data_IF_287775236071
#
_entry.id   IF_287775236071
#
_cell.length_a   1.000
_cell.length_b   1.000
_cell.length_c   1.000
_cell.angle_alpha   90.00
_cell.angle_beta   90.00
_cell.angle_gamma   90.00
#
_symmetry.space_group_name_H-M   'P 1'
#
loop_
_entity.id
_entity.type
_entity.pdbx_description
1 polymer ?
#
# COMPACT_ATOMS: atom_id res chain seq x y z
N UNK A 1 -14.65 6.37 11.83
CA UNK A 1 -16.30 5.99 12.11
C UNK A 1 -16.68 4.48 11.44
N UNK A 2 -17.72 3.95 12.42
CA UNK A 2 -17.69 2.70 11.87
C UNK A 2 -19.35 2.46 11.00
N UNK A 3 -19.34 1.20 10.31
CA UNK A 3 -20.42 0.76 9.79
C UNK A 3 -21.64 1.16 9.47
N UNK A 4 -22.33 0.96 10.77
CA UNK A 4 -23.53 1.62 11.28
C UNK A 4 -23.73 3.18 11.29
N UNK A 5 -22.67 3.95 11.79
CA UNK A 5 -23.56 5.32 11.69
C UNK A 5 -23.27 5.80 10.19
N UNK A 6 -21.72 5.48 9.25
CA UNK A 6 -21.86 6.06 8.26
C UNK A 6 -22.95 5.80 6.88
N UNK A 7 -23.81 4.55 7.49
CA UNK A 7 -24.49 3.80 6.32
C UNK A 7 -25.41 4.68 6.91
N UNK A 8 -26.36 5.42 7.95
CA UNK A 8 -27.14 6.01 8.62
C UNK A 8 -27.10 7.13 8.06
N UNK A 9 -25.78 7.82 8.15
CA UNK A 9 -25.75 9.26 7.50
C UNK A 9 -25.74 9.16 6.27
N UNK A 10 -25.34 8.33 5.20
CA UNK A 10 -25.45 7.90 3.77
C UNK A 10 -26.67 8.38 3.53
N UNK A 11 -28.14 7.14 4.16
CA UNK A 11 -29.57 6.92 4.11
C UNK A 11 -29.98 8.42 4.47
N UNK A 12 -29.53 9.19 5.20
CA UNK A 12 -30.08 10.34 5.92
C UNK A 12 -29.94 11.79 5.07
N UNK A 13 -28.60 11.78 4.46
CA UNK A 13 -28.05 12.59 3.34
C UNK A 13 -28.61 12.50 2.29
N UNK A 14 -28.97 10.90 1.38
CA UNK A 14 -29.98 10.91 0.30
C UNK A 14 -31.39 11.29 0.74
N UNK A 15 -31.75 11.22 1.72
CA UNK A 15 -33.27 11.46 2.18
C UNK A 15 -33.89 10.22 1.95
N UNK A 16 -33.57 8.98 2.60
CA UNK A 16 -34.00 7.50 2.22
C UNK A 16 -34.79 7.11 3.71
N UNK A 17 -35.74 6.56 3.47
CA UNK A 17 -36.40 6.48 4.97
C UNK A 17 -35.90 4.62 4.67
N UNK A 18 -35.89 4.09 5.69
CA UNK A 18 -35.09 2.45 5.85
C UNK A 18 -36.33 1.39 4.59
N UNK A 19 -37.46 1.87 4.46
CA UNK A 19 -38.60 1.10 3.92
C UNK A 19 -37.75 1.20 2.66
N UNK A 20 -37.51 2.08 2.28
CA UNK A 20 -37.33 2.61 0.73
C UNK A 20 -36.12 2.07 0.44
N UNK A 21 -34.57 1.95 1.14
CA UNK A 21 -33.48 1.27 1.24
C UNK A 21 -33.92 -0.03 0.96
N UNK A 22 -34.34 -0.82 1.81
CA UNK A 22 -34.90 -2.40 2.02
C UNK A 22 -35.33 -2.97 1.00
N UNK A 23 -36.27 -1.70 0.12
CA UNK A 23 -36.98 -2.24 -1.46
C UNK A 23 -35.48 -2.56 -1.82
N UNK A 24 -34.65 -1.26 -2.39
CA UNK A 24 -33.67 -0.78 -3.62
C UNK A 24 -32.70 -2.46 -2.74
N UNK A 25 -32.41 -2.38 -2.04
CA UNK A 25 -31.38 -3.95 -1.90
C UNK A 25 -32.37 -5.36 -1.46
N UNK A 26 -33.86 -5.33 -1.77
CA UNK A 26 -34.34 -6.43 -1.89
C UNK A 26 -34.15 -7.30 0.03
N UNK A 27 -34.67 -6.34 0.88
CA UNK A 27 -34.55 -7.14 1.73
C UNK A 27 -35.38 -6.29 2.87
N UNK A 28 -35.27 -6.80 3.92
CA UNK A 28 -36.46 -6.52 5.27
C UNK A 28 -36.14 -5.22 5.86
N UNK A 29 -36.75 -4.36 6.38
CA UNK A 29 -36.26 -2.96 6.66
C UNK A 29 -35.77 -3.11 7.97
N UNK A 30 -36.89 -4.49 8.82
CA UNK A 30 -35.87 -4.79 10.28
C UNK A 30 -34.37 -4.98 10.22
N UNK A 31 -33.82 -5.76 9.02
CA UNK A 31 -32.17 -5.64 8.23
C UNK A 31 -31.64 -4.45 8.37
N UNK A 32 -32.14 -3.07 7.94
CA UNK A 32 -31.80 -2.38 7.85
C UNK A 32 -31.37 -1.55 8.99
N UNK A 33 -32.73 -1.89 10.03
CA UNK A 33 -32.82 -1.08 10.97
C UNK A 33 -31.89 -1.85 12.34
N UNK A 34 -31.04 -3.05 12.07
CA UNK A 34 -30.47 -4.03 12.68
C UNK A 34 -29.21 -3.73 11.96
N UNK A 35 -28.81 -3.63 11.04
CA UNK A 35 -27.51 -2.75 10.22
C UNK A 35 -27.16 -1.05 10.91
N UNK A 36 -28.09 -0.67 11.14
CA UNK A 36 -27.81 0.82 11.60
C UNK A 36 -27.56 1.14 13.12
N UNK A 37 -28.23 0.32 13.38
CA UNK A 37 -27.91 0.01 15.30
C UNK A 37 -26.86 -1.38 15.96
N UNK A 38 -25.94 -1.36 14.68
CA UNK A 38 -24.89 -2.20 14.91
C UNK A 38 -24.89 -3.39 15.34
N UNK A 39 -26.06 -3.95 15.28
CA UNK A 39 -26.50 -5.63 15.89
C UNK A 39 -26.37 -7.11 14.74
N UNK A 40 -25.84 -6.17 13.68
CA UNK A 40 -25.91 -7.16 12.86
C UNK A 40 -25.20 -6.40 11.76
N UNK A 41 -24.14 -6.75 10.68
CA UNK A 41 -23.86 -6.32 9.42
C UNK A 41 -23.87 -6.75 8.33
N UNK A 42 -23.82 -6.39 7.06
CA UNK A 42 -24.65 -6.93 5.91
C UNK A 42 -23.43 -7.98 5.20
N UNK A 43 -23.44 -8.82 4.45
CA UNK A 43 -22.68 -9.26 3.66
C UNK A 43 -21.87 -8.59 2.54
N UNK A 44 -20.81 -9.33 2.01
CA UNK A 44 -20.00 -8.59 1.40
C UNK A 44 -20.54 -8.15 -0.16
N UNK A 45 -21.52 -8.80 -0.59
CA UNK A 45 -22.57 -8.86 -1.56
C UNK A 45 -23.38 -7.45 -1.56
N UNK A 46 -23.83 -7.46 -0.63
CA UNK A 46 -24.63 -6.31 -0.27
C UNK A 46 -23.98 -5.36 0.38
N UNK A 47 -23.40 -5.18 0.93
CA UNK A 47 -22.00 -4.38 0.88
C UNK A 47 -21.89 -3.47 -0.19
N UNK A 48 -21.64 -4.31 -1.23
CA UNK A 48 -21.00 -3.90 -2.82
C UNK A 48 -22.41 -3.39 -3.33
N UNK A 49 -23.52 -3.72 -3.34
CA UNK A 49 -24.67 -3.18 -3.81
C UNK A 49 -24.76 -1.66 -3.04
N UNK A 50 -24.85 -1.85 -1.86
CA UNK A 50 -24.66 -0.73 -0.68
C UNK A 50 -23.78 0.87 -1.15
N UNK A 51 -22.66 0.48 -1.65
CA UNK A 51 -21.56 0.87 -2.46
C UNK A 51 -22.24 1.44 -3.49
N UNK A 52 -23.06 0.65 -4.88
CA UNK A 52 -23.29 1.37 -5.81
C UNK A 52 -24.41 2.06 -5.49
N UNK A 53 -25.02 1.64 -4.54
CA UNK A 53 -26.33 3.10 -4.20
C UNK A 53 -25.92 4.46 -3.96
N UNK A 54 -25.02 4.23 -2.86
CA UNK A 54 -24.32 5.43 -2.54
C UNK A 54 -23.37 6.44 -3.18
N UNK A 55 -22.79 5.78 -4.48
CA UNK A 55 -21.77 5.76 -5.12
C UNK A 55 -20.58 6.37 -4.07
N UNK A 56 -20.56 5.34 -3.76
CA UNK A 56 -19.35 5.24 -2.53
C UNK A 56 -18.42 3.81 -2.75
N UNK A 57 -16.95 3.56 -1.87
CA UNK A 57 -16.34 2.42 -2.27
C UNK A 57 -17.31 1.38 -0.95
N UNK A 58 -16.69 0.09 -0.93
CA UNK A 58 -17.00 -1.18 -0.21
C UNK A 58 -15.92 -0.69 1.35
N UNK A 59 -14.82 -0.03 0.51
CA UNK A 59 -13.60 0.27 1.66
C UNK A 59 -14.19 1.74 2.37
N UNK A 60 -14.88 2.68 1.99
CA UNK A 60 -15.26 3.86 2.13
C UNK A 60 -16.41 2.98 3.08
N UNK A 61 -17.63 2.62 3.00
CA UNK A 61 -18.56 2.08 3.88
C UNK A 61 -18.53 1.47 5.54
N UNK A 62 -16.84 0.29 5.23
CA UNK A 62 -16.33 -0.15 6.44
C UNK A 62 -16.00 0.66 6.91
N UNK A 63 -15.34 1.73 6.85
CA UNK A 63 -14.82 2.92 7.53
C UNK A 63 -13.41 2.30 8.50
N UNK A 64 -13.35 2.71 9.76
CA UNK A 64 -12.12 2.47 10.57
C UNK A 64 -12.48 0.80 11.19
N UNK A 65 -13.55 0.04 10.72
CA UNK A 65 -13.92 -1.28 10.89
C UNK A 65 -12.98 -2.39 10.05
N UNK A 66 -12.75 -1.65 9.00
CA UNK A 66 -12.45 -2.07 7.88
C UNK A 66 -10.74 -1.77 8.27
N UNK A 67 -10.10 -0.77 8.66
CA UNK A 67 -9.20 -0.79 8.96
C UNK A 67 -8.22 -1.79 10.32
N UNK A 68 -9.49 -1.29 11.11
CA UNK A 68 -8.89 -2.28 12.15
C UNK A 68 -9.19 -3.64 11.67
N UNK A 69 -10.49 -3.95 11.12
CA UNK A 69 -10.72 -6.11 9.96
C UNK A 69 -8.91 -6.11 9.86
N UNK A 70 -8.40 -5.22 8.97
CA UNK A 70 -7.52 -5.56 8.47
C UNK A 70 -5.99 -5.23 9.43
N UNK A 71 -6.01 -4.80 10.35
CA UNK A 71 -5.00 -5.04 11.48
C UNK A 71 -5.26 -5.63 12.52
N UNK A 72 -6.99 -6.29 12.34
CA UNK A 72 -7.15 -7.44 13.67
C UNK A 72 -7.36 -8.73 13.10
N UNK A 73 -6.65 -8.78 11.30
CA UNK A 73 -6.08 -10.05 10.63
C UNK A 73 -5.21 -10.38 11.00
N UNK A 74 -4.45 -11.23 11.88
CA UNK A 74 -2.97 -11.59 12.19
C UNK A 74 -1.58 -11.18 11.45
N UNK A 75 -0.81 -10.43 11.61
CA UNK A 75 0.32 -10.18 11.22
C UNK A 75 1.21 -10.87 11.22
N UNK A 76 2.33 -10.77 9.81
CA UNK A 76 3.16 -11.38 9.96
C UNK A 76 4.82 -10.91 10.30
N UNK A 77 5.58 -11.52 10.64
CA UNK A 77 6.98 -10.49 10.79
C UNK A 77 7.72 -11.07 9.44
N UNK A 78 8.11 -9.88 8.55
CA UNK A 78 8.82 -10.08 7.72
C UNK A 78 10.50 -9.27 7.55
N UNK A 79 11.71 -9.83 7.37
CA UNK A 79 12.49 -9.75 7.63
C UNK A 79 13.01 -8.30 6.95
N UNK A 80 13.69 -7.40 7.97
CA UNK A 80 14.35 -6.00 7.28
C UNK A 80 15.56 -6.34 6.82
N UNK A 81 15.79 -6.04 5.88
CA UNK A 81 17.15 -6.07 4.87
C UNK A 81 17.75 -4.68 4.95
N UNK A 82 17.82 -3.86 6.17
CA UNK A 82 18.65 -2.64 6.48
C UNK A 82 18.32 -1.92 5.46
N UNK A 83 19.01 -1.06 5.19
CA UNK A 83 18.61 0.47 4.31
C UNK A 83 19.24 0.93 2.98
N UNK A 84 17.83 0.83 2.08
CA UNK A 84 18.18 1.68 1.19
C UNK A 84 19.01 3.01 0.79
N UNK A 85 20.12 3.14 0.67
CA UNK A 85 21.33 4.50 1.20
C UNK A 85 21.07 4.85 -0.03
N UNK A 86 21.41 6.11 -0.12
CA UNK A 86 22.05 7.13 -1.55
C UNK A 86 23.55 7.02 -1.23
N UNK A 87 24.47 6.60 -1.74
CA UNK A 87 25.75 6.63 -1.82
C UNK A 87 26.64 5.83 -0.80
N UNK A 88 26.07 4.90 -0.20
CA UNK A 88 27.18 4.13 0.62
C UNK A 88 26.53 2.41 0.73
N UNK A 89 27.70 1.56 0.38
CA UNK A 89 27.24 0.16 0.35
C UNK A 89 26.63 -0.45 1.72
N UNK A 90 25.56 -1.03 1.59
CA UNK A 90 25.25 -1.58 3.05
C UNK A 90 25.77 -3.15 2.94
N UNK A 91 26.20 -3.18 4.79
CA UNK A 91 26.94 -3.99 4.82
C UNK A 91 25.73 -5.03 5.35
N UNK A 92 25.99 -6.25 4.54
CA UNK A 92 25.18 -7.24 5.20
C UNK A 92 24.51 -8.00 5.79
N UNK A 93 24.77 -7.43 7.42
CA UNK A 93 25.29 -7.68 8.50
C UNK A 93 24.23 -7.02 10.12
N UNK A 94 23.40 -6.54 9.21
CA UNK A 94 22.17 -6.43 10.11
C UNK A 94 20.91 -6.92 9.74
N UNK A 95 20.80 -8.59 9.76
CA UNK A 95 19.71 -9.92 9.05
C UNK A 95 18.93 -9.87 10.50
N UNK A 96 18.96 -9.04 11.40
CA UNK A 96 18.00 -9.39 13.02
C UNK A 96 17.00 -8.59 13.50
N UNK A 97 16.55 -8.07 12.54
CA UNK A 97 15.46 -7.32 12.54
C UNK A 97 14.06 -7.87 11.62
N UNK A 98 12.55 -8.14 12.32
CA UNK A 98 12.13 -8.29 11.15
C UNK A 98 10.47 -6.94 11.74
N UNK A 99 9.88 -6.92 10.76
CA UNK A 99 8.82 -6.00 10.58
C UNK A 99 7.26 -6.46 10.82
N UNK A 100 6.32 -6.10 11.62
CA UNK A 100 5.19 -6.87 11.85
C UNK A 100 4.39 -5.68 10.64
N UNK A 101 3.96 -6.84 9.14
CA UNK A 101 3.09 -5.94 8.28
C UNK A 101 1.44 -7.02 8.17
N UNK A 102 0.57 -6.40 7.74
CA UNK A 102 -0.69 -7.05 7.55
C UNK A 102 -0.45 -8.57 7.18
N UNK A 103 -1.43 -9.70 7.72
CA UNK A 103 -0.95 -10.86 7.32
C UNK A 103 -1.42 -10.81 5.32
N UNK A 104 -2.43 -10.22 5.04
CA UNK A 104 -3.10 -9.96 3.88
C UNK A 104 -2.09 -9.39 2.36
N UNK A 105 -1.21 -8.74 3.11
CA UNK A 105 0.02 -8.18 2.31
C UNK A 105 1.23 -9.46 2.44
N UNK A 106 1.43 -9.26 3.38
CA UNK A 106 2.90 -10.62 3.40
C UNK A 106 1.98 -12.01 3.32
N UNK A 107 1.39 -12.49 3.06
CA UNK A 107 0.61 -13.62 2.45
C UNK A 107 0.62 -13.53 0.86
N UNK A 108 -0.03 -11.87 0.64
CA UNK A 108 0.34 -12.26 -1.16
C UNK A 108 1.80 -12.08 -1.61
N UNK A 109 2.83 -11.75 -1.07
CA UNK A 109 4.40 -11.86 -1.00
C UNK A 109 5.14 -12.51 -0.34
N UNK A 110 5.16 -13.62 -0.59
CA UNK A 110 5.42 -14.53 0.95
C UNK A 110 7.37 -14.65 0.79
N UNK A 111 8.07 -14.16 -0.41
CA UNK A 111 9.46 -13.90 -0.37
C UNK A 111 9.41 -12.25 -0.25
N UNK A 112 8.55 -11.71 0.15
CA UNK A 112 8.96 -10.06 0.53
C UNK A 112 9.82 -9.87 1.40
N UNK A 113 10.11 -9.07 1.77
CA UNK A 113 11.54 -7.92 2.88
C UNK A 113 10.87 -6.79 2.58
N UNK A 114 11.33 -6.28 3.87
CA UNK A 114 11.54 -4.78 4.41
C UNK A 114 12.39 -3.91 3.71
N UNK A 115 12.62 -2.75 3.32
CA UNK A 115 13.41 -2.25 3.24
C UNK A 115 13.38 -0.45 3.91
N UNK A 116 14.54 0.09 4.91
CA UNK A 116 14.01 1.78 5.10
C UNK A 116 14.28 2.46 4.03
N UNK A 117 13.34 3.36 3.52
CA UNK A 117 13.67 4.36 2.46
C UNK A 117 14.37 5.65 3.06
N UNK A 118 15.93 5.67 3.03
CA UNK A 118 16.64 6.69 3.70
C UNK A 118 16.46 7.92 2.51
N UNK A 119 16.36 8.89 2.42
CA UNK A 119 16.21 10.37 1.84
C UNK A 119 15.25 10.81 1.13
N UNK A 120 15.10 12.24 0.72
CA UNK A 120 13.78 12.21 -0.08
C UNK A 120 13.69 12.26 -2.11
N UNK A 121 14.65 11.31 -2.53
CA UNK A 121 14.28 10.85 -3.82
C UNK A 121 13.12 10.17 -3.92
N UNK A 122 12.36 10.03 -3.65
CA UNK A 122 11.06 9.31 -3.70
C UNK A 122 9.41 9.71 -3.35
N UNK A 123 10.36 11.43 -2.62
CA UNK A 123 9.48 11.99 -1.51
C UNK A 123 8.06 12.31 -2.00
N UNK A 124 7.84 12.72 -3.24
CA UNK A 124 5.96 12.49 -3.51
C UNK A 124 5.28 10.99 -3.87
N UNK A 125 5.99 10.13 -3.35
CA UNK A 125 5.53 8.93 -3.35
C UNK A 125 5.58 8.05 -1.88
N UNK A 126 6.54 7.67 -1.16
CA UNK A 126 6.89 7.56 0.04
C UNK A 126 7.19 8.50 1.12
N UNK A 127 6.47 8.68 2.06
CA UNK A 127 6.67 9.47 3.47
C UNK A 127 8.66 9.68 3.55
N UNK A 128 9.31 10.23 4.18
CA UNK A 128 10.50 10.22 4.80
C UNK A 128 10.84 8.93 5.98
N UNK A 129 11.73 7.94 5.69
CA UNK A 129 11.64 7.14 6.44
C UNK A 129 10.69 6.14 6.59
N UNK A 130 9.97 5.85 5.53
CA UNK A 130 8.89 4.95 5.34
C UNK A 130 10.05 3.65 4.79
N UNK A 131 9.05 2.62 5.86
CA UNK A 131 9.54 0.76 4.94
C UNK A 131 8.71 0.59 3.82
N UNK A 132 9.46 0.10 2.99
CA UNK A 132 9.18 -0.37 1.90
C UNK A 132 9.01 -2.12 1.85
N UNK A 133 7.62 -2.36 1.40
CA UNK A 133 7.72 -4.14 1.10
C UNK A 133 8.48 -4.06 0.06
N UNK A 134 9.38 -5.14 -0.50
CA UNK A 134 10.39 -5.18 -1.66
C UNK A 134 9.91 -6.82 -2.23
N UNK A 135 9.09 -7.10 -3.29
CA UNK A 135 8.86 -8.70 -3.69
C UNK A 135 10.37 -8.54 -5.05
N UNK A 136 10.59 -9.75 -4.65
CA UNK A 136 11.86 -10.16 -5.45
C UNK A 136 11.31 -10.90 -6.67
N UNK A 137 9.73 -11.48 -6.86
CA UNK A 137 9.01 -12.20 -7.59
C UNK A 137 8.70 -11.37 -8.84
N UNK A 138 8.38 -10.47 -7.98
CA UNK A 138 7.63 -9.19 -8.84
C UNK A 138 8.57 -8.19 -10.06
N UNK A 139 8.33 -8.88 -11.72
CA UNK A 139 8.94 -8.59 -12.91
C UNK A 139 9.20 -6.48 -12.44
N UNK A 140 9.98 -6.62 -13.47
CA UNK A 140 9.97 -4.55 -13.51
C UNK A 140 9.39 -4.09 -14.04
N UNK A 141 8.13 -2.90 -13.91
CA UNK A 141 7.24 -2.39 -14.70
C UNK A 141 7.61 -1.38 -14.90
N UNK A 142 7.14 -0.70 -15.92
CA UNK A 142 7.90 0.92 -16.63
C UNK A 142 6.62 1.74 -15.90
N UNK A 143 7.34 2.76 -14.98
CA UNK A 143 6.67 3.83 -13.98
C UNK A 143 6.36 3.30 -12.52
N UNK A 144 6.63 2.03 -12.46
CA UNK A 144 6.68 1.47 -10.72
C UNK A 144 7.69 1.56 -9.91
N UNK A 145 7.90 1.30 -8.83
CA UNK A 145 9.32 1.95 -7.90
C UNK A 145 9.69 0.23 -8.02
N UNK A 146 11.19 0.61 -8.09
CA UNK A 146 11.78 -0.93 -7.26
C UNK A 146 12.88 -0.66 -6.62
N UNK A 147 13.72 -1.67 -6.09
CA UNK A 147 15.12 -1.94 -5.43
C UNK A 147 15.79 -1.91 -6.41
N UNK A 148 16.75 -1.14 -6.64
CA UNK A 148 17.86 -1.58 -7.47
C UNK A 148 19.04 -1.14 -6.74
N UNK A 149 20.38 -1.73 -7.48
CA UNK A 149 21.73 -2.09 -7.16
C UNK A 149 21.80 -1.48 -8.37
N UNK A 150 23.01 -0.26 -8.15
CA UNK A 150 23.95 0.28 -8.98
C UNK A 150 25.53 0.84 -8.28
N UNK A 151 26.49 0.48 -9.32
CA UNK A 151 27.62 0.09 -8.89
C UNK A 151 28.04 1.65 -8.36
N UNK A 152 27.34 3.14 -8.72
CA UNK A 152 27.96 4.20 -8.24
C UNK A 152 26.71 4.65 -6.72
N UNK A 153 25.43 4.32 -6.89
CA UNK A 153 24.78 5.01 -5.48
C UNK A 153 24.39 3.77 -4.78
N UNK A 154 25.01 2.57 -5.33
CA UNK A 154 24.64 1.14 -4.24
C UNK A 154 23.32 1.09 -4.33
N UNK A 155 22.24 0.51 -3.04
CA UNK A 155 20.99 -0.09 -3.06
C UNK A 155 19.99 1.21 -3.08
N UNK A 156 19.54 1.83 -4.00
CA UNK A 156 18.22 2.99 -4.50
C UNK A 156 17.08 2.55 -5.02
N UNK A 157 16.11 3.32 -4.35
CA UNK A 157 14.40 2.83 -4.92
C UNK A 157 14.23 4.27 -5.38
N UNK A 158 13.65 3.74 -6.83
CA UNK A 158 13.61 4.59 -8.32
C UNK A 158 12.32 4.49 -8.85
N UNK A 159 11.47 5.19 -9.88
CA UNK A 159 11.03 4.68 -10.72
C UNK A 159 11.48 4.21 -12.05
N UNK A 160 11.15 2.57 -12.38
CA UNK A 160 11.61 2.29 -13.18
C UNK A 160 11.49 2.37 -14.84
N UNK A 161 11.74 2.68 -15.64
CA UNK A 161 11.72 2.62 -16.97
C UNK A 161 12.80 2.12 -17.79
N UNK A 162 12.16 0.68 -19.02
CA UNK A 162 13.15 -0.04 -19.56
C UNK A 162 12.73 0.34 -21.12
N UNK A 163 13.92 0.99 -21.57
CA UNK A 163 14.13 1.07 -23.40
C UNK A 163 14.76 -0.19 -23.49
N UNK A 164 14.73 -0.04 -25.48
CA UNK A 164 15.36 -1.16 -26.40
C UNK A 164 16.42 -1.82 -25.88
N UNK A 165 17.65 -0.78 -25.30
CA UNK A 165 19.11 -1.46 -24.92
C UNK A 165 19.36 -0.19 -23.94
N UNK A 166 18.36 0.20 -23.38
CA UNK A 166 18.53 1.38 -21.93
C UNK A 166 17.92 0.94 -20.29
N UNK A 167 18.04 1.01 -19.54
CA UNK A 167 17.35 1.10 -18.33
C UNK A 167 17.55 2.28 -17.54
N UNK A 168 16.34 2.98 -17.25
CA UNK A 168 16.59 4.37 -16.56
C UNK A 168 15.79 4.37 -15.11
N UNK A 169 16.27 4.84 -14.63
CA UNK A 169 15.70 5.06 -12.86
C UNK A 169 15.82 6.06 -12.43
N UNK A 170 14.25 7.05 -12.48
CA UNK A 170 14.08 8.34 -12.51
C UNK A 170 13.83 8.48 -10.82
N UNK A 171 14.08 9.29 -10.43
CA UNK A 171 13.48 10.34 -8.75
C UNK A 171 11.92 10.36 -8.67
N UNK A 172 11.49 10.63 -8.05
CA UNK A 172 10.26 11.20 -7.96
C UNK A 172 10.31 12.16 -6.14
N UNK A 173 11.03 13.49 -6.60
CA UNK A 173 11.02 14.25 -4.89
C UNK A 173 10.68 15.42 -5.48
N UNK A 174 10.32 16.50 -4.59
CA UNK A 174 9.54 17.75 -4.82
C UNK A 174 10.91 18.64 -4.83
N UNK A 175 11.88 18.07 -4.17
CA UNK A 175 13.57 19.07 -4.57
C UNK A 175 13.85 19.32 -5.54
N UNK A 176 13.74 18.37 -6.50
CA UNK A 176 14.80 18.27 -7.85
C UNK A 176 16.12 17.95 -8.05
N UNK A 177 16.21 17.68 -6.84
CA UNK A 177 18.02 17.53 -6.24
C UNK A 177 18.91 16.11 -6.94
N UNK A 178 17.79 15.41 -7.26
CA UNK A 178 17.61 13.83 -7.52
C UNK A 178 18.06 13.58 -8.79
N UNK A 179 19.06 12.99 -9.58
CA UNK A 179 19.48 12.81 -10.95
C UNK A 179 19.10 11.86 -11.43
N UNK A 180 18.49 11.52 -12.43
CA UNK A 180 18.31 10.31 -13.38
C UNK A 180 19.15 9.42 -13.32
N UNK A 181 19.24 8.47 -13.17
CA UNK A 181 19.98 7.24 -13.46
C UNK A 181 19.89 6.57 -14.32
N UNK A 182 20.54 6.74 -15.38
CA UNK A 182 20.69 5.86 -16.88
C UNK A 182 21.75 4.80 -17.29
N UNK A 183 21.26 3.31 -17.31
CA UNK A 183 22.18 2.41 -17.44
C UNK A 183 21.73 1.80 -19.39
N UNK A 184 23.09 1.55 -20.15
CA UNK A 184 23.19 2.19 -21.39
C UNK A 184 24.40 0.58 -21.95
N UNK A 185 24.38 0.52 -23.41
CA UNK A 185 25.42 -1.03 -23.78
C UNK A 185 26.74 -0.24 -23.23
N UNK A 186 27.36 -1.28 -22.68
CA UNK A 186 28.36 -1.09 -21.60
C UNK A 186 29.00 -0.06 -20.32
N UNK A 187 27.62 0.34 -19.88
CA UNK A 187 27.46 0.60 -18.59
C UNK A 187 27.56 -0.60 -17.81
N UNK A 188 27.62 -0.36 -16.30
CA UNK A 188 27.58 -1.32 -15.36
C UNK A 188 26.13 -1.48 -15.30
N UNK A 189 25.71 -2.41 -15.13
CA UNK A 189 24.70 -2.91 -15.15
C UNK A 189 23.63 -2.94 -13.94
N UNK A 190 22.37 -2.13 -13.93
CA UNK A 190 21.49 -2.14 -13.14
C UNK A 190 21.14 -3.24 -12.42
N UNK A 191 20.82 -3.72 -11.65
CA UNK A 191 20.63 -4.72 -10.46
C UNK A 191 19.40 -4.15 -10.31
N UNK A 192 18.21 -5.03 -10.72
CA UNK A 192 16.57 -4.75 -10.32
C UNK A 192 16.62 -6.14 -8.92
N UNK A 193 16.64 -6.02 -7.69
CA UNK A 193 16.44 -6.49 -6.63
C UNK A 193 14.82 -6.78 -6.57
N UNK A 194 14.01 -6.15 -6.72
CA UNK A 194 12.65 -6.27 -6.96
C UNK A 194 11.61 -4.77 -6.74
N UNK A 195 10.50 -5.24 -6.64
CA UNK A 195 9.46 -4.06 -7.58
C UNK A 195 8.82 -3.61 -6.01
N UNK A 196 8.83 -2.34 -5.40
CA UNK A 196 8.08 -1.86 -4.37
C UNK A 196 6.67 -2.36 -4.41
N UNK A 197 5.89 -3.17 -3.95
CA UNK A 197 4.37 -3.63 -3.87
C UNK A 197 3.84 -2.73 -2.70
N UNK A 198 4.34 -2.44 -1.51
CA UNK A 198 3.55 -2.08 -0.21
C UNK A 198 4.37 -1.11 0.44
N UNK A 199 4.00 0.32 1.48
CA UNK A 199 4.72 0.85 2.06
C UNK A 199 3.97 0.90 3.89
N UNK A 200 4.73 1.60 4.66
CA UNK A 200 4.51 1.72 6.11
C UNK A 200 4.85 3.12 6.14
N UNK A 201 4.37 4.11 6.91
CA UNK A 201 4.96 4.90 7.28
C UNK A 201 5.48 5.31 8.45
N UNK A 202 6.55 6.26 9.47
CA UNK A 202 6.82 6.01 10.64
C UNK A 202 5.65 5.58 11.70
N UNK A 203 5.85 4.54 12.39
CA UNK A 203 5.30 4.86 13.88
C UNK A 203 5.55 5.74 14.45
N UNK A 204 4.61 7.15 14.65
CA UNK A 204 4.80 7.95 15.44
C UNK A 204 4.49 7.42 16.73
N UNK A 205 5.74 7.31 17.75
CA UNK A 205 5.67 6.96 19.01
C UNK A 205 5.66 8.00 20.03
N UNK A 206 4.02 8.52 19.81
CA UNK A 206 3.31 9.46 20.88
C UNK A 206 3.58 8.59 22.10
#
# INVERSE_FOLDING_TARGET
>A
MNFSTKFRLLRAKNGLTQAEIADKLGITSRAVGAWENGRSKPRLDKMAEIAVLFNTTVADLMGEDAAEAAISGTSRMVPLLGFAHMGEPCDEENLADEVEVPASIADAHPRGFMVHAQGGCMDNRFPHDALLLVDPDMEPVNGQPVLAETSDYGAVVRNYTRGRSTVMLTADSHSGEYDDILAGPGDDPVVCKGRVVWYMGERDER
#
